data_IF_149923569204
#
_entry.id   IF_149923569204
#
_cell.length_a   1.000
_cell.length_b   1.000
_cell.length_c   1.000
_cell.angle_alpha   90.00
_cell.angle_beta   90.00
_cell.angle_gamma   90.00
#
_symmetry.space_group_name_H-M   'P 1'
#
loop_
_entity.id
_entity.type
_entity.pdbx_description
1 polymer ?
#
# COMPACT_ATOMS: atom_id res chain seq x y z
N UNK A 1 21.08 -0.56 10.49
CA UNK A 1 20.42 -1.59 11.18
C UNK A 1 21.61 -2.35 12.39
N UNK A 2 22.57 -2.57 12.14
CA UNK A 2 23.50 -2.63 13.14
C UNK A 2 23.38 -1.93 14.48
N UNK A 3 23.08 -0.18 14.52
CA UNK A 3 22.97 0.49 15.41
C UNK A 3 21.67 0.59 16.54
N UNK A 4 20.17 -0.22 15.07
CA UNK A 4 19.30 -0.13 15.77
C UNK A 4 19.23 -1.45 16.66
N UNK A 5 19.97 -2.60 16.24
CA UNK A 5 20.34 -3.62 17.20
C UNK A 5 20.90 -3.66 18.26
N UNK A 6 22.15 -2.67 18.52
CA UNK A 6 22.30 -2.22 19.78
C UNK A 6 21.61 -1.40 20.80
N UNK A 7 20.75 -0.51 20.11
CA UNK A 7 19.73 -0.09 21.10
C UNK A 7 18.90 -0.83 21.63
N UNK A 8 18.26 -2.21 20.72
CA UNK A 8 17.52 -2.95 21.73
C UNK A 8 18.18 -3.64 22.32
N UNK A 9 19.54 -4.04 22.58
CA UNK A 9 20.43 -4.93 23.57
C UNK A 9 20.14 -3.41 24.69
N UNK A 10 20.82 -2.17 24.35
CA UNK A 10 20.68 -1.57 25.94
C UNK A 10 19.81 -1.19 26.34
N UNK A 11 18.54 -1.02 25.55
CA UNK A 11 17.09 -1.28 26.47
C UNK A 11 16.82 -2.33 27.19
N UNK A 12 16.89 -3.66 26.73
CA UNK A 12 17.09 -5.11 27.58
C UNK A 12 18.36 -4.44 28.60
N UNK A 13 19.26 -4.09 28.87
CA UNK A 13 19.93 -3.45 29.90
C UNK A 13 19.28 -2.57 30.74
N UNK A 14 17.91 -1.87 30.14
CA UNK A 14 17.86 -1.10 31.01
C UNK A 14 18.45 0.25 31.30
N UNK A 15 18.85 0.47 30.32
CA UNK A 15 19.79 1.82 30.05
C UNK A 15 18.62 2.91 29.26
N UNK A 16 18.40 4.21 30.26
CA UNK A 16 18.25 5.63 29.54
C UNK A 16 18.38 5.61 28.00
N UNK A 17 17.24 6.30 27.22
CA UNK A 17 17.59 6.98 26.14
C UNK A 17 19.04 7.80 25.77
N UNK A 18 19.04 8.08 26.62
CA UNK A 18 20.30 9.92 26.69
C UNK A 18 21.40 8.43 26.85
N UNK A 19 21.45 8.06 27.76
CA UNK A 19 22.62 7.16 28.21
C UNK A 19 22.87 6.45 26.72
N UNK A 20 22.09 5.34 26.20
CA UNK A 20 22.10 4.49 24.92
C UNK A 20 22.65 5.47 23.45
N UNK A 21 21.98 6.82 23.53
CA UNK A 21 22.38 7.59 22.36
C UNK A 21 23.99 8.26 22.93
N UNK A 22 24.13 8.12 24.03
CA UNK A 22 25.91 8.91 24.35
C UNK A 22 27.08 7.25 24.07
N UNK A 23 26.36 6.01 24.13
CA UNK A 23 27.06 5.06 24.02
C UNK A 23 27.66 5.15 22.59
N UNK A 24 26.08 4.84 21.71
CA UNK A 24 26.18 5.00 20.41
C UNK A 24 27.51 6.07 19.79
N UNK A 25 26.83 7.31 20.16
CA UNK A 25 27.80 8.16 20.05
C UNK A 25 29.49 8.03 19.93
N UNK A 26 29.64 7.64 20.78
CA UNK A 26 31.00 6.91 21.38
C UNK A 26 32.04 6.15 20.47
N UNK A 27 30.36 5.02 19.87
CA UNK A 27 31.25 4.28 19.35
C UNK A 27 31.41 4.22 17.81
N UNK A 28 29.88 5.33 17.57
CA UNK A 28 29.82 5.46 15.84
C UNK A 28 30.42 6.48 15.50
N UNK A 29 30.19 8.03 16.42
CA UNK A 29 30.92 8.91 16.14
C UNK A 29 29.74 9.87 15.05
N UNK A 30 30.52 10.29 13.77
CA UNK A 30 30.01 10.92 13.05
C UNK A 30 28.71 10.11 11.84
N UNK A 31 28.86 8.85 12.02
CA UNK A 31 28.29 7.44 11.74
C UNK A 31 26.93 7.08 12.30
N UNK A 32 27.05 8.12 14.01
CA UNK A 32 26.03 8.04 14.57
C UNK A 32 24.49 7.90 14.52
N UNK A 33 23.32 6.95 14.34
CA UNK A 33 21.80 7.84 13.99
C UNK A 33 21.98 9.03 14.68
N UNK A 34 20.98 9.67 14.46
CA UNK A 34 20.29 10.99 14.94
C UNK A 34 19.94 10.69 16.17
N UNK A 35 20.00 11.88 17.36
CA UNK A 35 19.41 11.99 18.32
C UNK A 35 17.62 11.63 19.15
N UNK A 36 17.07 11.80 17.92
CA UNK A 36 15.94 11.80 17.26
C UNK A 36 15.69 10.15 16.92
N UNK A 37 15.79 9.54 15.99
CA UNK A 37 16.27 8.53 15.46
C UNK A 37 16.73 7.33 16.73
N UNK A 38 17.55 7.58 17.11
CA UNK A 38 17.47 6.83 18.59
C UNK A 38 16.95 6.95 19.32
N UNK A 39 16.47 7.78 19.83
CA UNK A 39 15.04 7.69 21.02
C UNK A 39 14.03 7.26 20.04
N UNK A 40 13.64 7.20 18.81
CA UNK A 40 12.32 6.83 18.72
C UNK A 40 12.60 5.30 18.40
N UNK A 41 13.30 4.33 17.77
CA UNK A 41 13.90 3.17 17.94
C UNK A 41 13.65 2.35 19.53
N UNK A 42 14.41 3.57 20.70
CA UNK A 42 14.74 2.96 21.69
C UNK A 42 13.54 3.13 22.86
N UNK A 43 11.93 3.80 22.34
CA UNK A 43 10.75 4.37 22.76
C UNK A 43 10.21 2.96 21.78
N UNK A 44 10.17 2.45 21.08
CA UNK A 44 9.75 1.59 20.18
C UNK A 44 10.22 -0.27 21.21
N UNK A 45 11.35 0.08 21.08
CA UNK A 45 11.92 -1.29 21.62
C UNK A 45 11.31 -1.73 23.20
N UNK A 46 11.43 -0.80 23.80
CA UNK A 46 10.52 -0.23 25.45
C UNK A 46 9.08 -0.62 25.19
N UNK A 47 8.60 0.23 24.32
CA UNK A 47 7.05 -0.76 24.09
C UNK A 47 6.49 -1.66 23.45
N UNK A 48 8.08 -2.68 23.67
CA UNK A 48 7.83 -4.06 23.10
C UNK A 48 7.91 -4.41 21.49
N UNK A 49 8.11 -3.78 20.58
CA UNK A 49 8.42 -3.44 19.60
C UNK A 49 9.65 -4.72 19.16
N UNK A 50 9.53 -5.57 18.50
CA UNK A 50 10.82 -7.05 18.43
C UNK A 50 11.52 -6.55 17.19
N UNK A 51 11.14 -6.09 15.82
CA UNK A 51 11.52 -6.14 15.25
C UNK A 51 12.82 -4.91 14.75
N UNK A 52 13.78 -4.95 13.86
CA UNK A 52 14.83 -3.81 14.05
C UNK A 52 14.57 -3.50 12.32
N UNK A 53 14.51 -4.12 11.77
CA UNK A 53 13.11 -3.61 10.34
C UNK A 53 12.53 -2.60 10.17
N UNK A 54 12.49 -1.42 8.76
CA UNK A 54 11.46 -0.62 9.05
C UNK A 54 10.40 -1.37 8.79
N UNK A 55 9.02 -1.02 9.67
CA UNK A 55 8.12 -1.79 9.23
C UNK A 55 7.48 -1.33 7.77
N UNK A 56 5.86 -2.40 7.99
CA UNK A 56 5.78 -1.73 6.21
C UNK A 56 5.40 -0.20 5.90
N UNK A 57 5.99 -0.19 5.04
CA UNK A 57 5.98 1.27 4.35
C UNK A 57 4.97 1.95 3.72
N UNK A 58 3.75 2.34 4.73
CA UNK A 58 2.41 2.94 3.95
C UNK A 58 2.70 3.18 3.01
N UNK A 59 2.08 3.19 1.67
CA UNK A 59 2.35 3.52 0.74
C UNK A 59 1.37 4.79 0.47
N UNK A 60 1.32 6.20 -0.36
CA UNK A 60 0.20 7.29 -1.13
C UNK A 60 -0.97 6.19 -0.93
N UNK A 61 -1.93 6.08 0.13
CA UNK A 61 -3.77 5.62 -0.60
C UNK A 61 -3.97 6.07 -1.91
N UNK A 62 -3.57 5.91 -3.35
CA UNK A 62 -4.77 5.91 -4.24
C UNK A 62 -5.95 6.47 -3.81
N UNK A 63 -6.41 8.10 -3.93
CA UNK A 63 -7.87 7.98 -4.06
C UNK A 63 -8.88 6.99 -4.88
N UNK A 64 -8.61 7.01 -5.63
CA UNK A 64 -9.17 5.60 -7.11
C UNK A 64 -9.09 4.33 -6.40
N UNK A 65 -8.36 3.81 -5.64
CA UNK A 65 -7.99 2.66 -4.74
C UNK A 65 -8.68 2.92 -3.20
N UNK A 66 -10.17 3.17 -2.69
CA UNK A 66 -10.83 2.85 -2.40
C UNK A 66 -11.14 1.25 -2.39
N UNK A 67 -11.95 0.82 -0.82
CA UNK A 67 -12.13 -0.37 -1.31
C UNK A 67 -13.47 -0.52 -1.89
N UNK A 68 -14.39 0.50 -1.45
CA UNK A 68 -15.61 0.85 -2.15
C UNK A 68 -15.00 0.73 -3.72
N UNK A 69 -14.61 1.56 -4.10
CA UNK A 69 -14.04 1.64 -5.69
C UNK A 69 -13.79 -0.19 -6.11
N UNK A 70 -12.79 -1.08 -5.14
CA UNK A 70 -12.48 -2.18 -5.75
C UNK A 70 -14.03 -3.30 -5.67
N UNK A 71 -14.94 -2.72 -4.91
CA UNK A 71 -16.01 -3.90 -4.39
C UNK A 71 -16.82 -3.24 -5.81
N UNK A 72 -17.18 -2.68 -6.40
CA UNK A 72 -17.81 -1.49 -7.73
C UNK A 72 -17.38 -2.42 -9.16
N UNK A 73 -15.84 -2.10 -8.92
CA UNK A 73 -15.65 -3.13 -9.95
C UNK A 73 -15.50 -4.33 -9.84
N UNK A 74 -15.20 -5.22 -9.00
CA UNK A 74 -15.15 -6.89 -9.09
C UNK A 74 -17.16 -6.76 -9.36
N UNK A 75 -18.57 -6.35 -8.69
CA UNK A 75 -19.55 -6.58 -9.06
C UNK A 75 -19.95 -6.46 -10.62
N UNK A 76 -19.25 -5.45 -11.37
CA UNK A 76 -19.15 -5.08 -12.88
C UNK A 76 -18.34 -6.31 -13.08
N UNK A 77 -17.55 -6.45 -13.16
CA UNK A 77 -17.12 -7.89 -13.50
C UNK A 77 -17.42 -9.11 -13.64
N UNK A 78 -18.33 -9.38 -12.11
CA UNK A 78 -19.29 -10.00 -12.55
C UNK A 78 -20.18 -10.68 -12.83
N UNK A 79 -20.89 -9.48 -13.13
CA UNK A 79 -22.43 -8.71 -13.93
C UNK A 79 -21.92 -9.03 -15.33
N UNK A 80 -20.68 -8.73 -16.33
CA UNK A 80 -20.29 -8.54 -17.37
C UNK A 80 -18.62 -8.56 -17.54
N UNK A 81 -18.50 -10.43 -17.14
CA UNK A 81 -17.05 -10.29 -17.64
C UNK A 81 -16.07 -9.83 -18.75
N UNK A 82 -17.23 -9.16 -20.04
CA UNK A 82 -16.96 -8.68 -21.06
C UNK A 82 -16.22 -7.81 -21.37
N UNK A 83 -16.69 -6.52 -20.30
CA UNK A 83 -16.81 -5.37 -20.48
C UNK A 83 -15.72 -5.04 -20.67
N UNK A 84 -14.77 -3.89 -21.47
CA UNK A 84 -13.74 -3.00 -21.74
C UNK A 84 -13.05 -2.16 -20.44
N UNK A 85 -12.22 -2.24 -20.00
CA UNK A 85 -11.67 -1.30 -19.11
C UNK A 85 -11.97 -0.14 -19.22
N UNK A 86 -12.33 0.28 -20.65
CA UNK A 86 -12.89 2.06 -20.79
C UNK A 86 -14.70 1.87 -20.40
N UNK A 87 -14.73 1.22 -20.61
CA UNK A 87 -16.86 1.12 -20.03
C UNK A 87 -16.54 0.99 -18.77
N UNK A 88 -15.80 0.29 -17.79
CA UNK A 88 -15.90 -0.28 -16.36
C UNK A 88 -15.63 1.24 -16.16
N UNK A 89 -14.75 2.12 -16.41
CA UNK A 89 -13.96 3.51 -16.21
C UNK A 89 -14.72 4.50 -16.09
N UNK A 90 -16.04 4.13 -16.94
CA UNK A 90 -16.77 5.70 -17.46
C UNK A 90 -18.23 5.41 -16.45
N UNK A 91 -18.49 3.81 -16.07
CA UNK A 91 -19.56 3.50 -15.49
C UNK A 91 -19.16 4.36 -13.88
N UNK A 92 -18.12 4.01 -12.89
CA UNK A 92 -17.61 3.77 -12.27
C UNK A 92 -16.46 5.60 -11.98
N UNK A 93 -16.73 6.43 -13.06
CA UNK A 93 -16.00 7.58 -13.11
C UNK A 93 -14.44 7.97 -12.82
N UNK A 94 -13.60 6.54 -12.94
CA UNK A 94 -12.23 6.26 -12.61
C UNK A 94 -11.53 6.55 -13.75
N UNK A 95 -10.27 6.92 -13.41
CA UNK A 95 -9.27 7.11 -14.38
C UNK A 95 -8.95 5.55 -15.15
N UNK A 96 -9.24 5.17 -15.89
CA UNK A 96 -8.85 3.88 -17.10
C UNK A 96 -7.63 2.95 -16.22
N UNK A 97 -6.67 3.73 -15.87
CA UNK A 97 -5.38 3.22 -14.97
C UNK A 97 -5.46 2.81 -13.52
N UNK A 98 -6.56 3.27 -12.92
CA UNK A 98 -7.14 2.91 -11.69
C UNK A 98 -8.02 1.61 -11.65
N UNK A 99 -9.19 1.62 -12.79
CA UNK A 99 -9.23 0.74 -13.21
C UNK A 99 -8.74 -0.92 -13.63
N UNK A 100 -8.11 -0.19 -15.15
CA UNK A 100 -7.09 -1.26 -15.37
C UNK A 100 -5.95 -2.25 -13.88
N UNK A 101 -5.34 -1.45 -13.19
CA UNK A 101 -4.56 -1.65 -11.82
C UNK A 101 -5.86 -2.74 -10.41
N UNK A 102 -6.76 -2.19 -10.73
CA UNK A 102 -7.64 -2.83 -9.67
C UNK A 102 -8.33 -4.72 -10.56
N UNK A 103 -8.32 -4.36 -12.06
CA UNK A 103 -8.81 -5.82 -12.61
C UNK A 103 -7.87 -6.58 -12.51
N UNK A 104 -6.36 -6.06 -12.56
CA UNK A 104 -5.44 -6.83 -12.76
C UNK A 104 -5.12 -7.08 -11.33
N UNK A 105 -5.16 -6.76 -9.99
CA UNK A 105 -5.30 -7.35 -8.66
C UNK A 105 -6.15 -8.58 -8.67
N UNK A 106 -7.79 -8.33 -8.91
CA UNK A 106 -8.69 -8.85 -9.26
C UNK A 106 -8.72 -10.41 -9.79
N UNK A 107 -8.37 -10.20 -10.85
CA UNK A 107 -8.04 -11.65 -12.08
C UNK A 107 -6.61 -12.01 -12.56
N UNK A 108 -5.36 -11.73 -11.24
CA UNK A 108 -3.87 -11.65 -11.86
C UNK A 108 -3.43 -11.51 -13.16
N UNK A 109 -2.07 -12.40 -13.61
CA UNK A 109 -1.45 -11.78 -14.52
C UNK A 109 -1.52 -12.73 -15.73
N UNK A 110 -2.29 -13.54 -16.20
CA UNK A 110 -2.82 -14.69 -16.86
C UNK A 110 -4.03 -14.40 -18.01
N UNK A 111 -4.04 -13.09 -17.55
CA UNK A 111 -5.93 -13.05 -18.83
C UNK A 111 -5.53 -12.28 -20.47
N UNK A 112 -5.63 -12.77 -20.88
CA UNK A 112 -6.38 -12.68 -22.41
C UNK A 112 -7.59 -11.65 -22.71
N UNK A 113 -8.33 -10.65 -23.00
CA UNK A 113 -9.58 -10.23 -23.58
C UNK A 113 -10.06 -10.84 -24.81
N UNK A 114 -11.03 -12.45 -24.68
CA UNK A 114 -11.74 -13.27 -25.30
C UNK A 114 -11.98 -12.08 -26.59
N UNK A 115 -11.68 -11.22 -27.93
CA UNK A 115 -12.46 -10.51 -28.77
C UNK A 115 -13.36 -10.40 -29.29
N UNK A 116 -14.21 -9.24 -28.67
CA UNK A 116 -15.60 -9.52 -29.28
C UNK A 116 -16.23 -9.71 -30.67
N UNK A 117 -17.12 -10.71 -30.54
CA UNK A 117 -17.50 -10.54 -32.36
C UNK A 117 -18.21 -9.35 -32.48
N UNK A 118 -17.30 -9.56 -34.03
CA UNK A 118 -17.81 -7.91 -34.86
C UNK A 118 -19.37 -8.42 -34.95
N UNK A 119 -19.81 -7.06 -34.56
CA UNK A 119 -21.82 -7.03 -34.34
C UNK A 119 -22.21 -7.26 -33.00
N UNK A 120 -22.04 -6.47 -32.17
CA UNK A 120 -23.59 -6.10 -31.24
C UNK A 120 -23.74 -4.63 -31.15
N UNK A 121 -24.92 -4.77 -31.64
CA UNK A 121 -26.05 -3.86 -31.75
C UNK A 121 -26.60 -3.24 -30.37
N UNK A 122 -25.64 -1.69 -29.78
CA UNK A 122 -26.13 -1.17 -29.07
C UNK A 122 -27.59 -1.28 -28.87
N UNK A 123 -28.23 -2.33 -28.53
CA UNK A 123 -29.77 -1.73 -28.08
C UNK A 123 -30.09 -1.65 -26.57
N UNK A 124 -30.81 -0.84 -26.22
CA UNK A 124 -31.09 -0.79 -24.80
C UNK A 124 -30.24 0.49 -23.91
N UNK A 125 -29.89 1.81 -24.80
CA UNK A 125 -29.70 3.22 -24.16
C UNK A 125 -31.12 3.67 -24.41
N UNK A 126 -31.92 3.67 -23.33
CA UNK A 126 -33.38 4.11 -23.14
C UNK A 126 -33.87 4.14 -21.63
N UNK A 127 -33.14 4.57 -20.86
CA UNK A 127 -33.91 5.10 -19.73
C UNK A 127 -33.12 6.21 -18.99
N UNK A 128 -33.65 7.44 -17.99
CA UNK A 128 -32.65 8.44 -17.96
C UNK A 128 -33.17 9.68 -19.19
N UNK A 129 -34.05 9.80 -19.42
CA UNK A 129 -34.38 11.52 -19.41
C UNK A 129 -34.86 11.59 -18.18
N UNK A 130 -34.68 12.94 -17.84
CA UNK A 130 -35.67 13.33 -16.59
C UNK A 130 -36.68 13.12 -16.19
#
# INVERSE_FOLDING_TARGET
IEQRINIKFLVKLKYSAQESFNMLKEVYGADCLSKSQAFEWHKKFRDGWESVEDGPRPGRPSTARSEENIERVRQIMEDNPTLSIKAISRMIELPNESVRRIVKELRGDSWVPERPPKKLKIENCEEFKD
#
